data_IF_231993027365
#
_entry.id   IF_231993027365
#
_cell.length_a   1.000
_cell.length_b   1.000
_cell.length_c   1.000
_cell.angle_alpha   90.00
_cell.angle_beta   90.00
_cell.angle_gamma   90.00
#
_symmetry.space_group_name_H-M   'P 1'
#
loop_
_entity.id
_entity.type
_entity.pdbx_description
1 polymer ?
#
# COMPACT_ATOMS: atom_id res chain seq x y z
N UNK A 1 -17.94 3.78 -38.98
CA UNK A 1 -17.10 4.66 -39.66
C UNK A 1 -15.87 4.07 -39.78
N UNK A 2 -15.65 4.58 -41.51
CA UNK A 2 -14.64 3.24 -42.20
C UNK A 2 -13.35 2.39 -41.65
N UNK A 3 -13.05 1.20 -41.32
CA UNK A 3 -12.09 0.79 -41.06
C UNK A 3 -10.99 0.88 -42.34
N UNK A 4 -10.83 1.70 -43.71
CA UNK A 4 -10.46 1.56 -44.93
C UNK A 4 -10.05 2.61 -45.46
N UNK A 5 -9.57 3.74 -44.83
CA UNK A 5 -9.10 4.65 -45.42
C UNK A 5 -7.84 5.23 -44.56
N UNK A 6 -7.12 4.71 -43.67
CA UNK A 6 -6.41 4.63 -42.64
C UNK A 6 -4.77 3.82 -43.06
N UNK A 7 -5.00 3.47 -44.72
CA UNK A 7 -3.99 2.24 -45.08
C UNK A 7 -2.36 2.86 -45.54
N UNK A 8 -2.22 4.08 -45.82
CA UNK A 8 -1.13 4.59 -46.26
C UNK A 8 -0.82 6.09 -45.82
N UNK A 9 -0.13 6.47 -45.01
CA UNK A 9 0.14 7.52 -44.35
C UNK A 9 2.09 7.93 -44.27
N UNK A 10 2.20 9.30 -44.06
CA UNK A 10 3.87 9.30 -44.51
C UNK A 10 4.56 8.83 -42.71
N UNK A 11 3.74 8.88 -41.91
CA UNK A 11 4.24 8.45 -40.59
C UNK A 11 4.06 6.88 -40.48
N UNK A 12 3.05 6.18 -41.03
CA UNK A 12 3.26 4.78 -40.65
C UNK A 12 3.96 3.85 -41.97
N UNK A 13 5.16 4.66 -43.06
CA UNK A 13 5.90 3.95 -43.81
C UNK A 13 6.76 2.87 -42.51
N UNK A 14 7.14 1.88 -43.61
CA UNK A 14 7.54 0.84 -42.37
C UNK A 14 9.04 0.86 -42.65
N UNK A 15 9.25 1.58 -43.23
CA UNK A 15 11.19 1.76 -44.00
C UNK A 15 11.15 3.15 -42.59
N UNK A 16 10.38 3.53 -41.84
CA UNK A 16 10.59 5.07 -41.42
C UNK A 16 10.33 4.41 -39.51
N UNK A 17 9.62 3.56 -39.85
CA UNK A 17 9.36 2.61 -38.18
C UNK A 17 10.23 1.47 -37.74
N UNK A 18 10.46 2.04 -36.28
CA UNK A 18 11.64 0.97 -35.37
C UNK A 18 10.99 0.25 -34.98
N UNK A 19 10.33 -1.21 -34.97
CA UNK A 19 10.12 -2.16 -33.80
C UNK A 19 11.07 -3.02 -33.69
N UNK A 20 10.99 -2.35 -32.09
CA UNK A 20 11.81 -2.95 -31.16
C UNK A 20 10.80 -4.31 -30.44
N UNK A 21 9.75 -3.78 -30.06
CA UNK A 21 8.98 -4.22 -29.35
C UNK A 21 7.59 -4.31 -29.77
N UNK A 22 6.49 -5.22 -30.08
CA UNK A 22 5.32 -5.11 -30.68
C UNK A 22 4.30 -4.77 -29.34
N UNK A 23 3.57 -3.76 -30.29
CA UNK A 23 2.55 -2.58 -29.48
C UNK A 23 1.33 -4.01 -29.15
N UNK A 24 1.52 -3.95 -28.01
CA UNK A 24 0.39 -5.21 -27.85
C UNK A 24 -0.74 -4.24 -27.44
N UNK A 25 -2.32 -5.13 -27.21
CA UNK A 25 -3.45 -4.15 -27.20
C UNK A 25 -3.67 -3.56 -26.02
N UNK A 26 -3.35 -4.72 -24.21
CA UNK A 26 -3.16 -3.94 -23.50
C UNK A 26 -2.16 -2.47 -23.57
N UNK A 27 -1.06 -1.64 -24.13
CA UNK A 27 -1.04 -0.67 -24.10
C UNK A 27 -1.66 0.68 -24.66
N UNK A 28 -2.80 -0.22 -25.72
CA UNK A 28 -3.74 0.51 -26.26
C UNK A 28 -4.80 0.57 -25.22
N UNK A 29 -5.05 0.27 -24.26
CA UNK A 29 -6.01 0.25 -23.41
C UNK A 29 -5.53 1.05 -22.82
N UNK A 30 -4.45 1.14 -21.77
CA UNK A 30 -3.87 1.46 -20.45
C UNK A 30 -3.04 2.68 -21.03
N UNK A 31 -2.76 3.18 -22.04
CA UNK A 31 -2.28 4.50 -22.74
C UNK A 31 -3.23 4.71 -23.84
N UNK A 32 -4.94 5.18 -23.87
CA UNK A 32 -5.88 5.18 -25.30
C UNK A 32 -5.10 6.42 -26.16
N UNK A 33 -4.78 7.58 -25.21
CA UNK A 33 -4.47 8.46 -26.17
C UNK A 33 -3.11 8.50 -26.83
N UNK A 34 -1.89 7.66 -26.59
CA UNK A 34 -0.66 7.23 -27.18
C UNK A 34 -0.69 6.62 -28.19
N UNK A 35 -1.43 5.02 -28.09
CA UNK A 35 -0.95 4.28 -28.80
C UNK A 35 -2.38 3.91 -30.17
N UNK A 36 -3.65 4.68 -29.67
CA UNK A 36 -4.40 4.90 -30.70
C UNK A 36 -4.56 6.46 -31.46
N UNK A 37 -5.04 6.15 -32.69
CA UNK A 37 -5.85 7.05 -33.80
C UNK A 37 -7.18 7.67 -32.73
N UNK A 38 -7.27 8.40 -33.34
CA UNK A 38 -8.66 8.89 -32.90
C UNK A 38 -9.51 8.38 -31.60
N UNK A 39 -9.06 8.73 -30.52
CA UNK A 39 -9.49 8.10 -29.25
C UNK A 39 -10.95 8.53 -29.17
N UNK A 40 -11.83 7.88 -29.54
CA UNK A 40 -13.63 8.25 -28.79
C UNK A 40 -14.21 7.88 -27.47
N UNK A 41 -15.02 9.17 -26.85
CA UNK A 41 -15.68 7.64 -25.87
C UNK A 41 -14.28 6.91 -24.71
N UNK A 42 -13.57 7.30 -24.73
CA UNK A 42 -12.43 6.40 -23.95
C UNK A 42 -12.33 7.23 -22.28
N UNK A 43 -12.96 6.52 -21.65
CA UNK A 43 -12.03 6.79 -20.24
C UNK A 43 -11.00 6.32 -19.37
N UNK A 44 -10.19 7.64 -19.14
CA UNK A 44 -8.80 7.06 -18.35
C UNK A 44 -8.69 5.92 -17.15
N UNK A 45 -8.36 5.06 -16.78
CA UNK A 45 -8.49 4.24 -15.95
C UNK A 45 -7.67 4.64 -14.88
N UNK A 46 -7.97 4.17 -13.64
CA UNK A 46 -6.69 4.53 -12.21
C UNK A 46 -5.64 3.76 -12.46
N UNK A 47 -5.06 4.22 -12.94
CA UNK A 47 -2.51 4.14 -13.15
C UNK A 47 -2.29 3.28 -12.07
N UNK A 48 -2.59 3.35 -10.54
CA UNK A 48 -1.74 2.59 -9.76
C UNK A 48 -2.56 2.73 -8.24
N UNK A 49 -2.63 1.65 -7.36
CA UNK A 49 -2.91 1.49 -6.04
C UNK A 49 -1.79 1.04 -4.93
N UNK A 50 -1.48 1.86 -4.34
CA UNK A 50 -0.48 1.09 -3.02
C UNK A 50 -0.95 0.05 -3.07
N UNK A 51 0.46 -0.89 -3.21
CA UNK A 51 0.33 -2.46 -2.84
C UNK A 51 -0.09 -2.77 -1.71
N UNK A 52 -0.88 -4.06 -1.56
CA UNK A 52 -1.68 -4.09 0.02
C UNK A 52 -0.59 -5.31 0.28
N UNK A 53 0.23 -5.07 1.43
CA UNK A 53 1.35 -5.52 1.88
C UNK A 53 0.72 -6.47 3.33
N UNK A 54 -0.64 -6.56 3.25
CA UNK A 54 -1.57 -7.42 4.45
C UNK A 54 -1.21 -8.93 4.71
N UNK A 55 -0.35 -9.44 5.57
CA UNK A 55 -0.22 -10.56 5.88
C UNK A 55 -1.33 -11.57 6.86
N UNK A 56 -2.17 -12.58 6.16
CA UNK A 56 -3.37 -12.80 6.81
C UNK A 56 -2.73 -14.05 7.72
N UNK A 57 -3.20 -14.22 9.04
CA UNK A 57 -2.70 -15.72 9.51
C UNK A 57 -3.82 -16.31 10.30
N UNK A 58 -3.44 -17.32 9.82
CA UNK A 58 -4.34 -18.17 9.59
C UNK A 58 -4.38 -19.29 11.65
N UNK A 59 -3.39 -19.05 12.08
CA UNK A 59 -2.96 -19.94 13.47
C UNK A 59 -3.22 -18.59 14.34
N UNK A 60 -4.52 -19.25 15.24
CA UNK A 60 -4.68 -18.32 16.12
C UNK A 60 -3.94 -18.38 17.92
N UNK A 61 -2.99 -19.49 17.72
CA UNK A 61 -2.10 -19.70 18.73
C UNK A 61 -1.13 -18.34 18.45
N UNK A 62 -0.70 -17.44 17.54
CA UNK A 62 0.31 -17.11 17.39
C UNK A 62 0.10 -15.25 17.73
N UNK A 63 0.31 -14.61 18.64
CA UNK A 63 0.61 -13.34 19.15
C UNK A 63 -0.36 -12.34 17.66
N UNK A 64 -1.19 -11.22 17.80
CA UNK A 64 -1.81 -10.54 16.89
C UNK A 64 -0.51 -9.47 15.97
N UNK A 65 0.83 -9.08 16.72
CA UNK A 65 1.74 -8.32 16.53
C UNK A 65 2.96 -9.46 16.86
N UNK A 66 3.71 -9.51 15.51
CA UNK A 66 4.65 -10.54 15.24
C UNK A 66 5.34 -10.23 14.21
N UNK A 67 6.62 -10.85 14.19
CA UNK A 67 7.53 -10.81 12.92
C UNK A 67 6.99 -11.75 11.80
N UNK A 68 6.56 -11.58 10.83
CA UNK A 68 6.12 -13.05 10.04
C UNK A 68 7.07 -12.90 9.26
N UNK A 69 7.73 -14.22 9.15
CA UNK A 69 8.80 -15.28 8.25
C UNK A 69 8.27 -14.65 6.72
N UNK A 70 7.77 -14.51 6.18
CA UNK A 70 6.97 -13.64 4.99
C UNK A 70 8.05 -12.37 4.79
N UNK A 71 8.31 -11.32 6.05
CA UNK A 71 9.08 -9.89 6.09
C UNK A 71 10.83 -9.88 5.84
N UNK A 72 10.63 -9.11 4.99
CA UNK A 72 12.16 -9.46 4.80
C UNK A 72 12.86 -8.87 6.17
N UNK A 73 14.00 -9.46 6.83
CA UNK A 73 14.48 -9.05 7.65
C UNK A 73 14.94 -7.58 7.65
N UNK A 74 15.33 -6.85 8.71
CA UNK A 74 15.96 -5.68 8.72
C UNK A 74 16.93 -5.60 9.26
N UNK A 75 18.14 -5.15 8.34
CA UNK A 75 19.68 -5.17 8.41
C UNK A 75 19.70 -3.32 9.08
N UNK A 76 20.63 -4.01 9.99
CA UNK A 76 21.27 -2.72 10.96
C UNK A 76 22.45 -1.93 9.84
N UNK A 77 22.84 -2.09 8.76
CA UNK A 77 23.94 -1.47 8.31
C UNK A 77 23.67 -0.60 7.90
N UNK A 78 22.35 0.36 7.73
CA UNK A 78 22.24 1.57 6.84
C UNK A 78 21.17 2.19 7.91
N UNK A 79 21.62 2.45 8.95
CA UNK A 79 20.14 3.22 9.96
C UNK A 79 20.47 4.45 9.61
N UNK A 80 22.21 4.97 9.78
CA UNK A 80 22.34 6.18 9.95
C UNK A 80 21.56 7.48 8.82
N UNK A 81 20.19 8.29 8.91
CA UNK A 81 20.33 8.74 8.28
C UNK A 81 21.23 9.47 7.58
N UNK A 82 21.62 10.13 6.35
CA UNK A 82 22.11 11.07 6.19
C UNK A 82 21.86 12.59 6.47
N UNK A 83 20.87 12.79 6.75
CA UNK A 83 20.28 14.23 7.97
C UNK A 83 20.48 13.81 9.06
N UNK A 84 20.39 12.58 9.56
CA UNK A 84 20.60 12.28 11.48
C UNK A 84 22.02 13.74 11.42
N UNK A 85 21.73 14.55 12.77
CA UNK A 85 22.75 14.92 13.74
C UNK A 85 23.76 14.17 13.78
N UNK A 86 24.78 14.19 13.60
CA UNK A 86 25.93 13.72 14.05
C UNK A 86 25.95 13.58 16.04
N UNK A 87 25.45 14.16 16.68
CA UNK A 87 25.19 13.73 17.82
C UNK A 87 22.92 13.72 17.75
N UNK A 88 23.24 12.42 18.48
CA UNK A 88 21.59 12.11 18.42
C UNK A 88 21.16 12.79 19.62
N UNK A 89 19.46 13.01 19.88
CA UNK A 89 19.02 14.37 20.36
C UNK A 89 19.16 13.58 21.84
N UNK A 90 19.31 12.35 22.38
CA UNK A 90 19.18 12.24 23.18
C UNK A 90 21.01 12.62 24.27
N UNK A 91 21.93 12.61 22.79
CA UNK A 91 23.04 12.54 23.31
C UNK A 91 23.09 14.10 23.52
N UNK A 92 22.26 15.14 23.13
CA UNK A 92 22.31 16.28 23.45
C UNK A 92 21.55 16.59 24.66
N UNK A 93 20.43 15.75 25.09
CA UNK A 93 19.86 16.32 25.97
C UNK A 93 20.91 15.37 27.43
N UNK A 94 21.21 14.10 27.59
CA UNK A 94 21.75 13.79 28.37
C UNK A 94 23.06 13.43 28.21
N UNK A 95 23.91 14.09 27.42
CA UNK A 95 25.43 14.08 27.04
C UNK A 95 25.81 12.60 26.59
N UNK A 96 26.69 12.76 26.09
CA UNK A 96 27.81 12.02 25.30
C UNK A 96 27.89 10.53 26.94
N UNK A 97 27.11 9.59 26.09
CA UNK A 97 27.73 8.05 26.75
C UNK A 97 26.76 8.47 28.11
N UNK A 98 25.38 9.53 28.37
CA UNK A 98 25.18 9.25 29.97
C UNK A 98 26.25 10.04 30.63
N UNK A 99 26.75 10.90 30.46
CA UNK A 99 27.55 11.33 31.75
C UNK A 99 26.95 12.81 31.86
N UNK A 100 25.53 12.07 32.80
CA UNK A 100 24.56 12.89 33.44
C UNK A 100 24.89 14.36 34.29
N UNK A 101 24.75 15.67 33.71
CA UNK A 101 24.81 16.38 34.51
C UNK A 101 23.32 16.55 34.79
N UNK A 102 23.10 16.12 35.81
CA UNK A 102 21.88 15.66 36.69
C UNK A 102 20.75 17.16 36.28
N UNK A 103 20.87 18.05 35.50
CA UNK A 103 19.93 18.99 35.31
C UNK A 103 18.21 18.94 34.94
N UNK A 104 18.05 17.82 34.43
CA UNK A 104 16.43 16.96 34.40
C UNK A 104 16.41 15.81 34.76
N UNK A 105 15.00 15.58 35.49
CA UNK A 105 14.68 14.35 35.28
C UNK A 105 13.20 13.93 35.14
N UNK A 106 12.68 13.34 34.35
CA UNK A 106 11.43 12.85 34.06
C UNK A 106 10.36 13.13 35.22
N UNK A 107 8.97 13.95 34.73
CA UNK A 107 8.21 14.24 36.33
C UNK A 107 7.39 13.09 36.83
N UNK A 108 7.08 12.17 38.25
CA UNK A 108 7.28 11.42 38.28
C UNK A 108 5.54 10.96 38.03
N UNK A 109 4.50 11.94 37.49
CA UNK A 109 3.20 12.10 36.75
C UNK A 109 3.54 11.56 35.24
N UNK A 110 4.79 11.47 34.82
CA UNK A 110 4.31 10.97 33.57
C UNK A 110 4.69 9.63 33.02
N UNK A 111 3.52 8.85 32.86
CA UNK A 111 4.12 7.82 31.87
C UNK A 111 3.73 7.27 30.60
N UNK A 112 4.09 6.40 29.90
CA UNK A 112 3.69 5.62 28.58
C UNK A 112 2.10 6.10 28.64
N UNK A 113 1.60 6.27 27.62
CA UNK A 113 -0.18 5.96 27.28
C UNK A 113 -0.03 5.47 26.33
N UNK A 114 -1.04 4.15 26.32
CA UNK A 114 -1.13 3.93 27.34
C UNK A 114 -0.59 2.58 28.34
N UNK A 115 -0.18 2.37 29.69
CA UNK A 115 0.43 1.75 30.24
C UNK A 115 -0.04 1.21 31.06
N UNK A 116 -1.71 1.09 31.60
CA UNK A 116 -2.77 0.41 31.95
C UNK A 116 -3.21 -1.38 31.06
N UNK A 117 -3.13 -0.60 29.98
CA UNK A 117 -3.76 -1.81 28.71
C UNK A 117 -2.52 -2.71 28.21
N UNK A 118 -2.96 -4.03 27.84
CA UNK A 118 -1.71 -4.89 27.12
C UNK A 118 -2.10 -4.55 25.34
N UNK A 119 -1.20 -4.36 24.56
CA UNK A 119 -0.87 -4.35 23.20
C UNK A 119 -2.07 -4.79 22.07
N UNK A 120 -2.74 -5.90 22.81
CA UNK A 120 -3.86 -6.82 22.17
C UNK A 120 -4.49 -7.46 22.51
N UNK A 121 -5.59 -7.98 22.43
CA UNK A 121 -6.53 -9.04 22.89
C UNK A 121 -6.46 -10.39 21.99
N UNK A 122 -7.44 -11.39 22.82
CA UNK A 122 -7.60 -12.36 21.64
C UNK A 122 -8.19 -12.11 20.37
N UNK A 123 -9.17 -11.04 20.38
CA UNK A 123 -9.61 -10.52 19.34
C UNK A 123 -9.48 -9.36 18.15
N UNK A 124 -7.83 -9.15 18.64
CA UNK A 124 -6.81 -8.09 17.89
C UNK A 124 -6.63 -8.76 16.10
N UNK A 125 -6.46 -10.02 16.21
CA UNK A 125 -5.83 -10.88 15.07
C UNK A 125 -7.33 -10.67 13.97
N UNK A 126 -8.04 -11.15 14.46
CA UNK A 126 -9.76 -11.12 13.70
C UNK A 126 -10.05 -9.84 13.31
N UNK A 127 -10.00 -8.82 14.12
CA UNK A 127 -10.70 -7.42 13.86
C UNK A 127 -9.81 -6.96 12.47
N UNK A 128 -8.24 -7.24 12.65
CA UNK A 128 -7.65 -6.74 11.53
C UNK A 128 -7.63 -7.44 10.79
N UNK A 129 -7.81 -8.41 10.21
CA UNK A 129 -8.36 -9.37 9.39
C UNK A 129 -9.60 -8.82 8.59
N UNK A 130 -10.55 -8.61 9.60
CA UNK A 130 -12.18 -8.03 9.35
C UNK A 130 -12.55 -6.76 8.69
N UNK A 131 -10.78 -5.84 8.75
CA UNK A 131 -10.39 -4.62 8.31
C UNK A 131 -10.13 -4.81 6.88
N UNK A 132 -9.67 -5.80 6.44
CA UNK A 132 -9.09 -5.99 5.20
C UNK A 132 -10.49 -7.18 4.60
N UNK A 133 -11.14 -7.20 4.42
CA UNK A 133 -12.72 -7.68 4.27
C UNK A 133 -13.15 -7.29 2.87
N UNK A 134 -13.55 -7.92 1.54
CA UNK A 134 -14.89 -6.97 1.17
C UNK A 134 -16.00 -6.77 1.62
N UNK A 135 -16.60 -5.86 1.12
CA UNK A 135 -17.94 -5.20 1.07
C UNK A 135 -18.83 -6.61 2.07
N UNK A 136 -19.89 -6.98 2.28
CA UNK A 136 -20.20 -5.96 3.36
C UNK A 136 -19.68 -6.35 4.28
N UNK A 137 -18.37 -7.31 4.88
CA UNK A 137 -17.58 -7.62 6.39
C UNK A 137 -17.32 -6.47 6.84
N UNK A 138 -16.34 -5.44 6.08
CA UNK A 138 -15.60 -4.84 6.78
C UNK A 138 -16.38 -3.66 7.15
N UNK A 139 -17.23 -3.55 7.38
CA UNK A 139 -18.38 -2.58 8.04
C UNK A 139 -18.92 -3.04 9.24
N UNK A 140 -19.11 -2.37 10.25
CA UNK A 140 -19.49 -2.58 11.72
C UNK A 140 -21.16 -2.74 11.85
N UNK A 141 -21.78 -1.97 11.07
CA UNK A 141 -22.80 -2.02 10.97
C UNK A 141 -23.70 -1.05 9.49
N UNK A 142 -25.00 -1.69 9.09
CA UNK A 142 -25.01 -1.38 7.42
C UNK A 142 -26.88 -1.13 7.76
N UNK A 143 -27.26 -0.85 6.34
CA UNK A 143 -29.00 -1.59 6.18
C UNK A 143 -29.25 -2.59 6.14
N UNK A 144 -30.53 -3.42 6.21
CA UNK A 144 -30.38 -4.72 5.77
C UNK A 144 -31.28 -4.70 3.90
N UNK A 145 -30.88 -5.48 3.30
CA UNK A 145 -31.12 -5.41 1.83
C UNK A 145 -31.99 -5.92 0.99
N UNK A 146 -32.85 -5.83 0.10
CA UNK A 146 -33.57 -7.36 -0.56
C UNK A 146 -33.11 -8.41 -0.76
N UNK A 147 -33.41 -9.47 -0.27
CA UNK A 147 -32.09 -10.97 -0.90
C UNK A 147 -31.92 -10.71 -2.47
N UNK A 148 -32.88 -10.39 -3.14
CA UNK A 148 -32.80 -10.11 -4.78
C UNK A 148 -31.83 -8.91 -5.10
N UNK A 149 -31.20 -8.45 -4.08
CA UNK A 149 -30.26 -7.30 -4.61
C UNK A 149 -29.07 -7.50 -4.12
N UNK A 150 -28.81 -8.75 -3.40
CA UNK A 150 -27.42 -9.18 -2.97
C UNK A 150 -27.00 -10.28 -4.26
N UNK A 151 -25.80 -9.69 -4.64
CA UNK A 151 -25.63 -10.72 -5.83
C UNK A 151 -24.46 -11.96 -5.61
N UNK A 152 -24.77 -13.05 -4.83
CA UNK A 152 -23.47 -13.76 -4.50
C UNK A 152 -22.72 -13.91 -5.00
N UNK A 153 -23.19 -14.21 -6.38
CA UNK A 153 -22.08 -14.75 -7.92
C UNK A 153 -21.24 -14.31 -8.45
N UNK A 154 -21.51 -12.17 -8.18
CA UNK A 154 -20.94 -11.39 -8.97
C UNK A 154 -19.38 -11.41 -9.10
N UNK A 155 -18.90 -11.72 -7.86
CA UNK A 155 -17.01 -11.13 -7.82
C UNK A 155 -16.67 -12.94 -8.13
N UNK A 156 -17.60 -14.03 -8.26
CA UNK A 156 -16.79 -16.01 -9.01
C UNK A 156 -16.42 -15.43 -10.56
#
# INVERSE_FOLDING_TARGET
MEAFDEDWNEFSDINKVIIRQQIRTEYKVAFPHLYNSLPSSVRISPYHEPKNVYICTDDPDIPAFYFDPLVNPISNHAVIPRNAPLVSHEDKVFGLNGADDNEWERPDDVEPFPSDLPLGNDQTADAIALWWTPAPYNTQSGRTRCAQDVPLVKDW
#
